data_IF_855742287282
#
_entry.id   IF_855742287282
#
_cell.length_a   1.000
_cell.length_b   1.000
_cell.length_c   1.000
_cell.angle_alpha   90.00
_cell.angle_beta   90.00
_cell.angle_gamma   90.00
#
_symmetry.space_group_name_H-M   'P 1'
#
loop_
_entity.id
_entity.type
_entity.pdbx_description
1 polymer ?
#
# COMPACT_ATOMS: atom_id res chain seq x y z
N UNK A 1 -3.00 -38.44 -7.53
CA UNK A 1 -3.44 -38.48 -8.92
C UNK A 1 -3.97 -37.38 -8.56
N UNK A 2 -3.48 -35.78 -9.35
CA UNK A 2 -3.61 -34.32 -8.78
C UNK A 2 -4.82 -33.94 -10.17
N UNK A 3 -6.34 -34.19 -9.35
CA UNK A 3 -7.21 -33.50 -9.91
C UNK A 3 -6.64 -31.48 -10.41
N UNK A 4 -6.40 -31.00 -11.17
CA UNK A 4 -6.14 -29.80 -11.59
C UNK A 4 -6.93 -28.89 -9.96
N UNK A 5 -6.45 -28.13 -9.47
CA UNK A 5 -7.19 -27.57 -8.25
C UNK A 5 -7.94 -26.38 -8.97
N UNK A 6 -8.00 -25.75 -10.11
CA UNK A 6 -9.11 -25.38 -10.85
C UNK A 6 -9.02 -25.72 -12.27
N UNK A 7 -10.29 -25.56 -12.99
CA UNK A 7 -10.02 -26.20 -14.28
C UNK A 7 -12.03 -25.63 -14.84
N UNK A 8 -11.44 -25.42 -16.40
CA UNK A 8 -12.71 -25.02 -16.86
C UNK A 8 -13.15 -26.53 -17.90
N UNK A 9 -14.85 -26.90 -17.58
CA UNK A 9 -15.30 -27.60 -18.29
C UNK A 9 -16.24 -26.72 -19.23
N UNK A 10 -15.85 -26.83 -21.02
CA UNK A 10 -16.34 -26.09 -21.89
C UNK A 10 -17.36 -26.16 -22.58
N UNK A 11 -18.60 -25.69 -22.54
CA UNK A 11 -19.74 -26.12 -23.10
C UNK A 11 -20.64 -27.35 -23.03
N UNK A 12 -20.96 -27.01 -21.35
CA UNK A 12 -21.43 -28.01 -20.60
C UNK A 12 -22.82 -27.23 -20.16
N UNK A 13 -23.17 -27.99 -19.75
CA UNK A 13 -24.74 -27.86 -19.05
C UNK A 13 -25.20 -29.08 -17.60
N UNK A 14 -25.70 -28.73 -16.45
CA UNK A 14 -26.10 -29.44 -15.50
C UNK A 14 -25.50 -29.45 -14.18
N UNK A 15 -26.16 -29.21 -13.08
CA UNK A 15 -25.86 -29.22 -11.54
C UNK A 15 -24.65 -30.31 -11.28
N UNK A 16 -25.20 -31.28 -11.65
CA UNK A 16 -24.68 -32.97 -11.70
C UNK A 16 -23.24 -32.62 -12.33
N UNK A 17 -22.55 -31.79 -13.13
CA UNK A 17 -21.49 -31.35 -13.82
C UNK A 17 -20.02 -30.88 -12.38
N UNK A 18 -20.75 -30.44 -11.15
CA UNK A 18 -20.33 -30.51 -9.82
C UNK A 18 -19.72 -31.56 -9.31
N UNK A 19 -18.16 -31.49 -9.54
CA UNK A 19 -18.54 -32.88 -8.29
C UNK A 19 -17.99 -32.62 -7.21
N UNK A 20 -18.16 -34.06 -6.43
CA UNK A 20 -18.51 -33.78 -5.52
C UNK A 20 -17.22 -33.20 -4.25
N UNK A 21 -17.49 -32.63 -3.28
CA UNK A 21 -16.04 -31.60 -2.35
C UNK A 21 -15.29 -30.63 -3.40
N UNK A 22 -16.05 -29.76 -4.72
CA UNK A 22 -15.86 -28.85 -4.98
C UNK A 22 -17.06 -27.62 -5.31
N UNK A 23 -16.14 -26.62 -5.64
CA UNK A 23 -17.67 -25.48 -6.32
C UNK A 23 -17.40 -25.35 -7.76
N UNK A 24 -18.64 -25.40 -8.45
CA UNK A 24 -18.96 -24.89 -9.49
C UNK A 24 -19.50 -23.65 -9.80
N UNK A 25 -19.10 -22.88 -11.03
CA UNK A 25 -19.61 -21.31 -11.50
C UNK A 25 -19.77 -21.33 -12.63
N UNK A 26 -20.80 -21.31 -13.19
CA UNK A 26 -21.68 -20.82 -14.41
C UNK A 26 -21.69 -19.74 -14.96
N UNK A 27 -21.84 -19.92 -16.45
CA UNK A 27 -21.80 -18.47 -17.30
C UNK A 27 -23.55 -18.19 -16.97
N UNK A 28 -24.31 -19.06 -17.44
CA UNK A 28 -25.74 -19.04 -17.35
C UNK A 28 -26.51 -19.57 -16.16
N UNK A 29 -27.81 -19.18 -16.27
CA UNK A 29 -28.78 -19.35 -14.86
C UNK A 29 -29.00 -21.08 -15.29
N UNK A 30 -29.96 -21.30 -14.40
CA UNK A 30 -30.43 -22.80 -14.32
C UNK A 30 -29.17 -23.70 -14.46
N UNK A 31 -27.77 -23.46 -14.33
CA UNK A 31 -26.81 -24.48 -14.55
C UNK A 31 -26.22 -24.34 -15.88
N UNK A 32 -26.53 -23.50 -17.06
CA UNK A 32 -26.40 -23.97 -18.60
C UNK A 32 -27.62 -24.32 -18.97
N UNK A 33 -28.67 -25.01 -18.52
CA UNK A 33 -29.73 -25.89 -19.04
C UNK A 33 -30.39 -25.32 -20.09
N UNK A 34 -30.60 -23.94 -20.26
CA UNK A 34 -31.31 -23.10 -21.34
C UNK A 34 -30.23 -22.98 -22.35
N UNK A 35 -28.97 -22.66 -21.89
CA UNK A 35 -27.55 -22.18 -22.85
C UNK A 35 -26.37 -22.42 -22.67
N UNK A 36 -26.25 -23.35 -23.54
CA UNK A 36 -25.01 -24.17 -23.08
C UNK A 36 -23.93 -22.87 -22.84
N UNK A 37 -23.11 -23.22 -22.08
CA UNK A 37 -21.88 -22.16 -21.17
C UNK A 37 -20.91 -23.04 -20.67
N UNK A 38 -20.03 -22.47 -19.84
CA UNK A 38 -18.79 -22.85 -19.69
C UNK A 38 -18.90 -22.78 -18.20
N UNK A 39 -18.18 -23.79 -17.24
CA UNK A 39 -18.17 -24.09 -15.62
C UNK A 39 -16.81 -24.07 -15.14
N UNK A 40 -16.76 -23.27 -14.72
CA UNK A 40 -15.43 -23.11 -13.74
C UNK A 40 -15.74 -24.20 -12.76
N UNK A 41 -14.97 -25.29 -12.16
CA UNK A 41 -14.44 -26.16 -11.16
C UNK A 41 -13.12 -25.75 -10.47
N UNK A 42 -13.68 -25.36 -9.22
CA UNK A 42 -12.96 -24.64 -8.29
C UNK A 42 -12.78 -25.53 -7.00
N UNK A 43 -11.69 -25.95 -6.29
CA UNK A 43 -11.18 -26.88 -5.24
C UNK A 43 -11.33 -25.77 -3.91
N UNK A 44 -11.44 -26.41 -2.70
CA UNK A 44 -11.40 -25.50 -1.27
C UNK A 44 -10.01 -25.18 -1.21
N UNK A 45 -10.35 -23.98 -0.63
CA UNK A 45 -9.45 -22.98 -0.10
C UNK A 45 -8.65 -22.39 -1.13
N UNK A 46 -9.20 -21.89 -2.13
CA UNK A 46 -8.72 -21.27 -3.35
C UNK A 46 -9.26 -19.67 -3.25
N UNK A 47 -8.85 -18.53 -4.31
CA UNK A 47 -9.04 -17.40 -3.74
C UNK A 47 -8.75 -17.14 -5.48
N UNK A 48 -9.59 -16.67 -6.01
CA UNK A 48 -9.24 -15.89 -7.52
C UNK A 48 -10.29 -14.84 -7.64
N UNK A 49 -9.28 -13.79 -8.84
CA UNK A 49 -9.56 -12.54 -8.57
C UNK A 49 -10.00 -12.22 -9.95
N UNK A 50 -10.37 -11.24 -10.33
CA UNK A 50 -10.96 -10.66 -11.61
C UNK A 50 -10.06 -11.08 -12.94
N UNK A 51 -9.02 -10.35 -12.85
CA UNK A 51 -7.87 -11.51 -14.14
C UNK A 51 -7.81 -12.76 -13.62
N UNK A 52 -8.07 -13.94 -12.89
CA UNK A 52 -7.69 -15.16 -12.56
C UNK A 52 -9.18 -15.67 -13.60
N UNK A 53 -9.98 -14.85 -12.77
CA UNK A 53 -11.48 -15.31 -13.50
C UNK A 53 -11.50 -14.93 -14.93
N UNK A 54 -11.38 -14.21 -15.14
CA UNK A 54 -11.26 -13.78 -16.73
C UNK A 54 -10.10 -14.76 -17.44
N UNK A 55 -9.25 -14.98 -17.09
CA UNK A 55 -8.17 -16.31 -17.88
C UNK A 55 -9.00 -17.07 -18.13
N UNK A 56 -9.87 -17.92 -17.26
CA UNK A 56 -10.94 -19.11 -17.37
C UNK A 56 -11.90 -18.82 -18.29
N UNK A 57 -12.30 -17.53 -18.61
CA UNK A 57 -13.50 -17.16 -20.11
C UNK A 57 -14.74 -16.34 -19.15
N UNK A 58 -14.69 -16.40 -18.05
CA UNK A 58 -15.36 -15.39 -17.42
C UNK A 58 -15.39 -13.81 -17.38
N UNK A 59 -16.35 -13.32 -18.33
CA UNK A 59 -16.50 -12.64 -18.33
C UNK A 59 -16.82 -11.02 -17.50
N UNK A 60 -15.72 -10.73 -16.12
CA UNK A 60 -16.49 -9.94 -15.41
C UNK A 60 -16.88 -8.38 -15.58
N UNK A 61 -17.97 -8.28 -14.93
CA UNK A 61 -19.16 -7.23 -15.33
C UNK A 61 -19.58 -7.13 -16.69
N UNK A 62 -19.92 -8.01 -17.31
CA UNK A 62 -20.45 -8.24 -18.74
C UNK A 62 -21.67 -8.94 -19.02
N UNK A 63 -21.65 -9.63 -20.58
CA UNK A 63 -22.43 -10.25 -20.40
C UNK A 63 -21.62 -12.07 -20.87
N UNK A 64 -22.04 -12.90 -20.14
CA UNK A 64 -21.31 -14.31 -20.14
C UNK A 64 -20.39 -14.20 -18.61
N UNK A 65 -20.95 -13.58 -17.75
CA UNK A 65 -20.24 -13.47 -16.39
C UNK A 65 -20.95 -14.52 -15.74
N UNK A 66 -20.43 -14.68 -14.02
CA UNK A 66 -21.31 -15.81 -13.21
C UNK A 66 -22.90 -15.54 -13.03
N UNK A 67 -23.68 -16.39 -13.27
CA UNK A 67 -24.83 -16.87 -13.28
C UNK A 67 -25.65 -17.57 -12.63
N UNK A 68 -25.09 -18.49 -12.05
CA UNK A 68 -25.31 -19.63 -10.92
C UNK A 68 -24.20 -20.59 -10.83
N UNK A 69 -24.54 -21.30 -9.52
CA UNK A 69 -23.66 -21.59 -8.81
C UNK A 69 -23.70 -23.12 -7.91
N UNK A 70 -23.29 -24.26 -7.67
CA UNK A 70 -23.07 -25.30 -7.08
C UNK A 70 -21.80 -25.64 -5.58
N UNK A 71 -22.40 -25.18 -4.51
CA UNK A 71 -21.02 -25.70 -3.99
C UNK A 71 -21.20 -27.26 -3.48
N UNK A 72 -20.99 -28.04 -3.75
CA UNK A 72 -20.90 -29.58 -2.93
C UNK A 72 -19.71 -29.42 -2.18
N UNK A 73 -18.92 -28.31 -2.02
CA UNK A 73 -17.81 -28.50 -0.93
C UNK A 73 -18.37 -28.64 0.80
N UNK A 74 -17.75 -29.07 1.50
CA UNK A 74 -18.15 -29.00 3.05
C UNK A 74 -18.08 -27.69 3.82
N UNK A 75 -17.68 -26.60 3.18
CA UNK A 75 -17.25 -25.36 3.63
C UNK A 75 -17.96 -24.70 2.78
N UNK A 76 -18.18 -23.52 3.47
CA UNK A 76 -19.23 -22.34 2.61
C UNK A 76 -18.07 -21.29 1.36
N UNK A 77 -18.49 -20.85 0.41
CA UNK A 77 -17.80 -20.35 -0.51
C UNK A 77 -18.51 -18.80 -0.61
N UNK A 78 -17.54 -18.07 -0.84
CA UNK A 78 -17.93 -16.89 -1.12
C UNK A 78 -17.96 -15.99 -2.29
N UNK A 79 -19.09 -15.24 -2.64
CA UNK A 79 -19.01 -14.55 -4.26
C UNK A 79 -18.71 -12.81 -4.01
N UNK A 80 -18.04 -12.23 -4.81
CA UNK A 80 -17.53 -10.91 -4.48
C UNK A 80 -17.41 -10.19 -5.64
N UNK A 81 -18.45 -9.19 -5.38
CA UNK A 81 -18.59 -7.83 -6.35
C UNK A 81 -17.40 -7.34 -7.10
N UNK A 82 -16.51 -6.71 -5.83
CA UNK A 82 -15.35 -5.87 -6.06
C UNK A 82 -14.43 -6.58 -6.97
N UNK A 83 -13.61 -6.14 -7.93
CA UNK A 83 -12.44 -6.69 -8.58
C UNK A 83 -11.23 -6.81 -8.17
N UNK A 84 -11.12 -6.57 -6.70
CA UNK A 84 -9.74 -7.44 -6.26
C UNK A 84 -9.93 -7.20 -4.70
N UNK A 85 -10.93 -8.30 -4.87
CA UNK A 85 -11.20 -8.99 -3.30
C UNK A 85 -11.64 -8.18 -2.17
N UNK A 86 -12.48 -7.28 -2.56
CA UNK A 86 -13.29 -6.02 -2.01
C UNK A 86 -14.76 -6.09 -1.94
N UNK A 87 -15.59 -5.28 -1.43
CA UNK A 87 -17.06 -4.94 -1.62
C UNK A 87 -18.03 -6.03 -0.78
N UNK A 88 -18.77 -5.68 -1.75
CA UNK A 88 -20.25 -6.74 -1.18
C UNK A 88 -19.63 -7.70 -1.57
N UNK A 89 -20.23 -8.76 -0.79
CA UNK A 89 -20.60 -10.41 -0.46
C UNK A 89 -21.24 -11.19 -0.55
N UNK A 90 -21.64 -12.60 -1.36
CA UNK A 90 -22.57 -13.28 -1.05
C UNK A 90 -21.82 -14.91 -0.44
N UNK A 91 -22.73 -15.35 0.36
CA UNK A 91 -21.88 -16.66 0.79
C UNK A 91 -23.18 -17.66 0.04
N UNK A 92 -22.21 -18.53 -0.35
CA UNK A 92 -22.85 -20.10 -0.98
C UNK A 92 -22.14 -20.98 0.16
N UNK A 93 -23.74 -21.10 1.05
CA UNK A 93 -23.71 -21.95 2.17
C UNK A 93 -23.30 -23.45 1.40
N UNK A 94 -22.37 -24.45 2.51
CA UNK A 94 -21.77 -25.64 1.89
C UNK A 94 -22.86 -26.72 1.79
N UNK A 95 -22.92 -27.29 0.69
CA UNK A 95 -23.82 -28.21 0.12
C UNK A 95 -24.91 -27.60 -0.62
N UNK A 96 -24.90 -26.40 -0.88
CA UNK A 96 -25.90 -25.50 -1.81
C UNK A 96 -26.06 -25.01 -2.96
N UNK A 97 -26.55 -24.63 -3.50
CA UNK A 97 -26.76 -24.05 -5.02
C UNK A 97 -27.74 -23.31 -5.33
N UNK A 98 -27.08 -22.01 -6.18
CA UNK A 98 -27.85 -20.82 -6.02
C UNK A 98 -28.38 -21.23 -7.62
N UNK A 99 -29.65 -21.44 -8.13
CA UNK A 99 -29.67 -21.85 -9.65
C UNK A 99 -30.07 -20.07 -10.70
N UNK A 100 -30.08 -19.01 -10.07
CA UNK A 100 -30.04 -18.02 -10.42
C UNK A 100 -29.87 -16.79 -9.40
N UNK A 101 -29.11 -16.61 -10.17
CA UNK A 101 -27.89 -15.02 -9.62
C UNK A 101 -29.36 -13.76 -9.37
N UNK A 102 -29.75 -13.65 -10.79
CA UNK A 102 -31.06 -12.65 -10.67
C UNK A 102 -31.81 -12.51 -9.82
N UNK A 103 -32.11 -12.91 -9.02
CA UNK A 103 -32.85 -13.36 -7.77
C UNK A 103 -32.35 -12.50 -6.45
N UNK A 104 -31.12 -12.27 -6.23
CA UNK A 104 -30.61 -12.23 -5.61
C UNK A 104 -29.67 -10.35 -5.66
N UNK A 105 -30.33 -9.69 -5.00
CA UNK A 105 -30.18 -8.35 -5.14
C UNK A 105 -28.81 -7.82 -4.71
N UNK A 106 -28.51 -6.90 -5.37
CA UNK A 106 -26.45 -6.44 -5.21
C UNK A 106 -26.81 -4.87 -5.67
N UNK A 107 -26.82 -4.03 -4.60
CA UNK A 107 -27.31 -2.16 -5.31
C UNK A 107 -29.11 -2.23 -6.00
N UNK A 108 -28.55 -1.38 -7.20
CA UNK A 108 -29.64 -0.99 -7.63
C UNK A 108 -29.86 -2.40 -8.90
N UNK A 109 -29.39 -2.99 -8.48
CA UNK A 109 -29.01 -4.59 -9.96
C UNK A 109 -29.33 -5.95 -8.76
N UNK A 110 -28.89 -6.64 -9.65
CA UNK A 110 -28.33 -8.31 -9.19
C UNK A 110 -27.18 -8.29 -8.85
N UNK A 111 -26.29 -10.23 -8.08
CA UNK A 111 -25.49 -10.83 -8.83
C UNK A 111 -25.77 -11.51 -9.95
N UNK A 112 -26.08 -11.25 -10.99
CA UNK A 112 -25.84 -11.84 -11.92
C UNK A 112 -25.07 -11.31 -12.82
N UNK A 113 -24.06 -11.60 -13.25
CA UNK A 113 -23.14 -11.31 -13.99
C UNK A 113 -21.69 -10.72 -13.20
N UNK A 114 -22.31 -10.23 -12.03
CA UNK A 114 -21.56 -8.86 -10.84
C UNK A 114 -20.56 -9.21 -9.62
N UNK A 115 -20.20 -10.93 -9.89
CA UNK A 115 -19.61 -11.60 -9.42
C UNK A 115 -18.13 -11.15 -10.29
N UNK A 116 -17.23 -10.91 -9.41
CA UNK A 116 -15.84 -10.14 -9.99
C UNK A 116 -14.58 -11.13 -9.08
N UNK A 117 -14.96 -11.64 -8.04
CA UNK A 117 -14.05 -12.59 -7.19
C UNK A 117 -14.35 -13.59 -6.51
N UNK A 118 -13.71 -14.85 -6.32
CA UNK A 118 -14.41 -15.74 -5.35
C UNK A 118 -13.11 -16.30 -4.40
N UNK A 119 -14.51 -16.68 -3.23
CA UNK A 119 -12.99 -17.78 -2.47
C UNK A 119 -13.93 -18.78 -2.00
N UNK A 120 -13.18 -20.04 -2.17
CA UNK A 120 -13.81 -21.47 -1.96
C UNK A 120 -13.31 -22.08 -0.32
N UNK A 121 -13.21 -20.72 0.36
CA UNK A 121 -12.75 -20.83 1.67
C UNK A 121 -13.70 -20.23 2.70
N UNK A 122 -13.72 -20.52 3.85
CA UNK A 122 -14.17 -20.10 4.88
C UNK A 122 -13.44 -18.48 5.24
N UNK A 123 -14.12 -17.45 5.21
CA UNK A 123 -14.02 -15.93 5.02
C UNK A 123 -14.38 -15.19 6.35
N UNK A 124 -13.14 -14.45 6.62
CA UNK A 124 -13.01 -12.99 7.62
C UNK A 124 -12.86 -12.14 6.90
N UNK A 125 -14.02 -11.34 7.26
CA UNK A 125 -14.49 -9.56 6.44
C UNK A 125 -13.22 -8.65 7.22
N UNK A 126 -12.68 -7.91 7.33
CA UNK A 126 -11.79 -6.94 7.72
C UNK A 126 -12.07 -5.20 7.26
N UNK A 127 -11.31 -4.54 7.39
CA UNK A 127 -11.76 -3.06 7.25
C UNK A 127 -10.24 -2.43 6.94
N UNK A 128 -9.62 -2.76 6.24
CA UNK A 128 -8.20 -2.02 5.62
C UNK A 128 -8.56 -0.94 4.70
N UNK A 129 -7.62 0.62 5.53
CA UNK A 129 -8.20 1.64 4.16
C UNK A 129 -6.47 2.17 4.28
N UNK A 130 -6.12 2.33 2.93
CA UNK A 130 -5.11 2.50 2.12
C UNK A 130 -4.78 4.25 2.38
N UNK A 131 -3.82 4.86 2.48
CA UNK A 131 -3.28 5.85 2.55
C UNK A 131 -1.89 6.33 1.82
N UNK A 132 -1.69 6.63 0.81
CA UNK A 132 -0.31 7.00 0.52
C UNK A 132 0.20 8.78 0.83
N UNK A 133 1.18 8.99 0.48
CA UNK A 133 1.83 10.08 1.04
C UNK A 133 1.37 11.43 -0.65
N UNK A 134 0.92 12.17 -0.11
CA UNK A 134 0.61 13.20 -1.14
C UNK A 134 1.34 14.25 -1.29
N UNK A 135 1.07 14.75 -2.48
CA UNK A 135 2.22 16.06 -2.80
C UNK A 135 3.63 15.79 -2.80
N UNK A 136 4.10 14.52 -3.32
CA UNK A 136 5.35 14.18 -3.65
C UNK A 136 6.15 15.52 -4.70
N UNK A 137 6.93 15.49 -4.96
CA UNK A 137 7.56 16.24 -5.74
C UNK A 137 9.23 15.93 -5.57
N UNK A 138 9.94 15.48 -6.27
CA UNK A 138 10.91 14.90 -6.50
C UNK A 138 11.85 15.52 -7.87
N UNK A 139 13.10 15.86 -7.90
CA UNK A 139 14.06 16.37 -8.87
C UNK A 139 14.53 14.66 -9.73
N UNK A 140 14.78 15.17 -10.60
CA UNK A 140 15.75 14.04 -11.83
C UNK A 140 16.77 13.39 -11.13
N UNK A 141 16.67 12.20 -10.94
CA UNK A 141 18.13 11.69 -10.44
C UNK A 141 17.74 11.52 -8.99
N UNK A 142 16.80 12.20 -8.24
CA UNK A 142 16.45 12.30 -6.48
C UNK A 142 15.63 10.80 -5.80
N UNK A 143 16.36 10.06 -5.25
CA UNK A 143 15.57 9.32 -4.46
C UNK A 143 14.37 9.75 -3.21
N UNK A 144 13.89 8.86 -3.28
CA UNK A 144 12.89 9.60 -2.13
C UNK A 144 11.88 8.37 -1.72
N UNK A 145 11.76 8.15 -0.55
CA UNK A 145 10.76 7.11 0.06
C UNK A 145 9.57 7.64 0.14
N UNK A 146 8.15 7.26 -0.42
CA UNK A 146 7.02 7.73 -0.19
C UNK A 146 6.33 6.66 0.93
N UNK A 147 5.86 7.15 1.96
CA UNK A 147 4.93 6.65 2.73
C UNK A 147 3.43 6.00 2.38
N UNK A 148 3.82 4.71 2.42
CA UNK A 148 2.17 4.27 2.68
C UNK A 148 1.94 3.86 4.02
N UNK A 149 0.93 3.60 4.32
CA UNK A 149 0.00 3.73 5.58
C UNK A 149 -1.24 2.58 5.27
N UNK A 150 -1.11 1.49 6.17
CA UNK A 150 -2.17 0.71 6.11
C UNK A 150 -3.31 0.74 7.49
N UNK A 151 -4.49 1.09 7.60
CA UNK A 151 -5.01 1.06 9.14
C UNK A 151 -5.81 -0.16 8.96
N UNK A 152 -5.83 -0.77 9.94
CA UNK A 152 -7.23 -1.36 10.51
C UNK A 152 -7.82 -1.34 11.61
N UNK A 153 -9.04 -1.18 10.82
CA UNK A 153 -9.95 -0.74 12.11
C UNK A 153 -10.22 -2.39 12.02
N UNK A 154 -10.43 -3.27 11.82
CA UNK A 154 -11.06 -4.65 12.42
C UNK A 154 -10.19 -5.62 14.00
N UNK A 155 -11.21 -6.18 14.26
CA UNK A 155 -10.58 -6.88 15.56
C UNK A 155 -9.70 -8.02 15.14
N UNK A 156 -9.39 -8.23 13.89
CA UNK A 156 -8.62 -9.46 12.94
C UNK A 156 -7.54 -9.31 12.82
N UNK A 157 -6.14 -9.92 13.15
CA UNK A 157 -5.08 -9.66 12.81
C UNK A 157 -5.16 -9.69 11.00
N UNK A 158 -3.88 -9.02 10.16
CA UNK A 158 -4.66 -9.73 8.80
C UNK A 158 -2.55 -10.12 8.49
N UNK A 159 -2.27 -11.65 8.67
CA UNK A 159 -0.83 -11.96 8.61
C UNK A 159 -0.54 -12.10 7.02
N UNK A 160 0.41 -12.07 6.62
CA UNK A 160 0.86 -12.31 5.01
C UNK A 160 0.11 -11.83 4.23
N UNK A 161 -0.31 -10.06 4.81
CA UNK A 161 -0.63 -10.07 3.38
C UNK A 161 0.56 -9.33 2.27
N UNK A 162 -0.06 -9.14 1.04
CA UNK A 162 1.33 -9.07 0.00
C UNK A 162 0.50 -7.15 -0.29
N UNK A 163 1.95 -6.42 -0.46
CA UNK A 163 1.34 -5.08 -1.16
C UNK A 163 2.48 -5.09 -2.41
N UNK A 164 1.66 -4.21 -3.25
CA UNK A 164 2.46 -4.55 -4.76
C UNK A 164 2.73 -2.81 -5.00
N UNK A 165 3.89 -2.27 -5.81
CA UNK A 165 3.75 -0.77 -5.99
C UNK A 165 4.40 -0.59 -7.53
N UNK A 166 3.45 0.27 -8.28
CA UNK A 166 4.00 0.81 -9.51
C UNK A 166 3.87 2.33 -9.47
N UNK A 167 4.58 2.38 -11.26
CA UNK A 167 4.83 3.38 -11.67
C UNK A 167 3.90 3.42 -12.88
N UNK A 168 3.09 4.50 -13.23
CA UNK A 168 2.15 4.30 -14.21
C UNK A 168 3.35 5.31 -15.62
N UNK A 169 4.25 5.04 -15.56
CA UNK A 169 5.24 5.87 -16.43
C UNK A 169 6.96 5.92 -15.96
N UNK A 170 7.45 4.78 -16.19
CA UNK A 170 8.69 4.42 -15.79
C UNK A 170 9.42 5.73 -16.41
N UNK A 171 9.46 6.22 -17.52
CA UNK A 171 10.20 7.45 -17.96
C UNK A 171 10.58 8.82 -16.94
N UNK A 172 8.78 9.07 -16.14
CA UNK A 172 9.32 10.06 -15.16
C UNK A 172 9.76 9.01 -13.98
N UNK A 173 9.76 7.95 -13.43
CA UNK A 173 10.03 7.92 -12.11
C UNK A 173 9.86 6.72 -12.22
N UNK A 174 10.90 5.82 -11.33
CA UNK A 174 11.15 4.39 -10.87
C UNK A 174 10.68 4.20 -9.38
N UNK A 175 10.14 2.51 -9.61
CA UNK A 175 9.98 2.03 -8.02
C UNK A 175 10.54 1.29 -8.30
N UNK A 176 11.44 1.47 -6.40
CA UNK A 176 12.95 0.04 -6.03
C UNK A 176 12.28 -0.89 -5.42
N UNK A 177 10.93 -0.60 -5.15
CA UNK A 177 10.57 -1.80 -3.87
C UNK A 177 9.11 -2.42 -4.98
N UNK A 178 8.91 -3.67 -5.45
CA UNK A 178 7.75 -3.43 -6.68
C UNK A 178 6.65 -4.33 -5.59
N UNK A 179 7.62 -5.62 -4.79
CA UNK A 179 6.60 -6.13 -3.80
C UNK A 179 7.19 -6.66 -2.78
N UNK A 180 6.57 -6.95 -1.50
CA UNK A 180 6.69 -7.02 -0.27
C UNK A 180 5.69 -7.66 0.67
N UNK A 181 5.88 -8.34 1.43
CA UNK A 181 4.96 -8.98 2.58
C UNK A 181 4.99 -8.09 3.89
N UNK A 182 3.17 -8.28 4.56
CA UNK A 182 3.06 -7.43 5.20
C UNK A 182 2.25 -7.97 6.11
N UNK A 183 2.44 -7.75 7.90
CA UNK A 183 1.38 -8.16 9.04
C UNK A 183 0.89 -6.80 9.64
N UNK A 184 -0.66 -6.96 9.13
CA UNK A 184 -1.37 -5.74 10.14
C UNK A 184 -1.72 -5.65 11.17
N UNK A 185 -2.03 -5.72 12.22
CA UNK A 185 -1.97 -5.52 13.58
C UNK A 185 -3.61 -5.17 13.81
N UNK A 186 -4.03 -6.26 14.46
CA UNK A 186 -6.00 -5.64 14.73
C UNK A 186 -6.13 -4.19 15.82
N UNK A 187 -6.63 -3.43 15.16
CA UNK A 187 -6.96 -2.13 15.49
C UNK A 187 -5.63 -1.14 15.94
N UNK A 188 -5.10 -1.32 14.61
CA UNK A 188 -3.77 -1.04 14.34
C UNK A 188 -3.32 -0.39 12.89
N UNK A 189 -2.21 0.33 13.02
CA UNK A 189 -1.71 0.84 11.52
C UNK A 189 -0.71 0.24 11.64
N UNK A 190 -0.17 -0.68 9.95
CA UNK A 190 1.41 -0.81 9.43
C UNK A 190 1.42 0.93 8.52
N UNK A 191 3.15 0.97 8.43
CA UNK A 191 3.55 1.62 7.72
C UNK A 191 4.85 1.04 7.19
N UNK A 192 4.46 1.22 5.90
CA UNK A 192 6.17 1.01 4.35
C UNK A 192 6.35 2.49 3.80
N UNK A 193 7.68 2.38 3.47
CA UNK A 193 8.53 2.93 2.65
C UNK A 193 8.64 2.91 1.55
N UNK A 194 8.24 3.23 0.54
CA UNK A 194 8.37 2.89 -0.76
C UNK A 194 9.99 3.78 -2.33
N UNK A 195 10.39 3.36 -1.81
CA UNK A 195 11.81 3.66 -2.60
C UNK A 195 11.54 4.32 -3.94
N UNK A 196 11.34 5.66 -4.43
CA UNK A 196 11.81 5.71 -5.47
C UNK A 196 12.60 6.75 -6.23
N UNK A 197 12.60 7.07 -7.85
CA UNK A 197 13.71 7.79 -8.43
C UNK A 197 13.06 8.29 -8.96
N UNK A 198 13.55 9.45 -9.34
CA UNK A 198 13.39 10.59 -10.33
C UNK A 198 14.16 9.92 -11.67
N UNK A 199 12.91 10.01 -12.58
CA UNK A 199 14.04 9.51 -14.28
C UNK A 199 14.11 11.02 -14.88
N UNK A 200 12.62 11.77 -15.35
CA UNK A 200 12.36 12.41 -15.64
C UNK A 200 11.33 13.21 -15.54
N UNK A 201 11.12 14.61 -16.10
CA UNK A 201 10.33 15.61 -16.13
C UNK A 201 9.32 15.20 -16.27
N UNK A 202 7.81 15.92 -15.32
CA UNK A 202 6.69 15.15 -15.46
C UNK A 202 6.06 14.83 -14.25
N UNK A 203 4.67 14.37 -15.01
CA UNK A 203 3.75 13.87 -13.59
C UNK A 203 3.60 12.47 -13.92
N UNK A 204 3.95 11.38 -12.88
CA UNK A 204 3.00 10.27 -13.30
C UNK A 204 2.79 9.79 -11.80
N UNK A 205 1.56 8.54 -11.71
CA UNK A 205 1.26 8.14 -10.55
C UNK A 205 2.00 6.83 -10.04
N UNK A 206 1.41 7.13 -8.88
CA UNK A 206 2.59 6.17 -8.01
C UNK A 206 1.22 5.35 -7.30
N UNK A 207 1.16 3.88 -8.03
CA UNK A 207 -0.38 2.98 -7.50
C UNK A 207 0.51 1.67 -6.74
N UNK A 208 -0.51 1.69 -5.63
CA UNK A 208 -0.23 0.71 -4.73
C UNK A 208 -1.48 -0.43 -4.97
N UNK A 209 -1.46 -1.74 -4.62
CA UNK A 209 -2.14 -2.87 -4.39
C UNK A 209 -2.05 -3.64 -3.55
N UNK A 210 -3.10 -3.90 -2.54
CA UNK A 210 -2.72 -4.77 -1.10
C UNK A 210 -3.60 -6.07 -2.11
N UNK A 211 -2.67 -7.35 -1.52
CA UNK A 211 -3.62 -8.76 -1.71
C UNK A 211 -3.52 -9.13 -0.68
N UNK A 212 -5.01 -9.27 -0.54
CA UNK A 212 -5.38 -10.03 1.18
C UNK A 212 -4.86 -11.13 1.22
N UNK A 213 -4.64 -12.29 2.08
CA UNK A 213 -4.29 -13.62 2.06
C UNK A 213 -5.42 -14.52 2.25
N UNK A 214 -5.61 -15.66 1.46
CA UNK A 214 -6.55 -16.29 1.50
C UNK A 214 -7.80 -16.65 2.89
N UNK A 215 -8.85 -16.23 2.15
CA UNK A 215 -10.19 -16.18 3.17
C UNK A 215 -10.57 -14.78 3.93
N UNK A 216 -9.04 -13.38 3.93
CA UNK A 216 -9.47 -12.21 4.20
C UNK A 216 -10.13 -11.69 3.10
N UNK A 217 -11.29 -10.49 3.30
CA UNK A 217 -12.38 -9.88 2.31
C UNK A 217 -11.96 -8.44 3.25
N UNK A 218 -11.07 -7.72 2.80
CA UNK A 218 -11.49 -5.98 2.93
C UNK A 218 -12.60 -5.57 1.95
N UNK A 219 -13.36 -5.03 3.42
CA UNK A 219 -14.27 -3.78 3.00
C UNK A 219 -13.94 -2.37 2.71
N UNK A 220 -12.62 -2.18 3.02
CA UNK A 220 -12.60 -1.05 2.55
C UNK A 220 -11.43 -0.87 1.12
N UNK A 221 -10.11 -0.32 0.96
CA UNK A 221 -10.13 -0.05 -0.11
C UNK A 221 -8.43 -1.26 -0.10
N UNK A 222 -8.14 -1.82 -1.34
CA UNK A 222 -7.23 -3.23 -1.52
C UNK A 222 -6.02 -1.80 -2.93
N UNK A 223 -6.94 -0.70 -3.03
CA UNK A 223 -6.12 0.56 -3.86
C UNK A 223 -5.69 1.68 -3.56
N UNK A 224 -4.36 2.13 -3.85
CA UNK A 224 -4.10 3.84 -3.08
C UNK A 224 -3.28 4.07 -4.34
N UNK A 225 -3.73 5.40 -4.33
CA UNK A 225 -2.40 6.45 -5.67
C UNK A 225 -2.07 7.43 -5.34
N UNK A 226 -0.87 8.02 -5.58
CA UNK A 226 -0.58 9.46 -5.54
C UNK A 226 0.01 9.96 -6.40
N UNK A 227 0.20 11.11 -6.96
CA UNK A 227 0.64 12.06 -7.99
C UNK A 227 2.28 12.18 -7.49
N UNK A 228 3.33 11.66 -8.52
CA UNK A 228 4.49 11.81 -8.23
C UNK A 228 4.89 13.34 -9.33
N UNK A 229 5.55 14.57 -8.60
CA UNK A 229 5.94 15.48 -9.39
C UNK A 229 7.30 15.14 -9.87
N UNK A 230 7.93 14.99 -11.12
CA UNK A 230 9.17 15.12 -10.99
C UNK A 230 9.87 16.72 -11.74
N UNK A 231 10.77 17.05 -11.09
CA UNK A 231 11.08 18.50 -11.22
C UNK A 231 12.27 18.41 -12.31
N UNK A 232 13.08 19.36 -12.50
CA UNK A 232 14.11 19.43 -12.87
C UNK A 232 15.56 19.26 -11.71
N UNK A 233 16.33 19.25 -12.05
CA UNK A 233 17.02 19.52 -10.50
C UNK A 233 17.02 20.85 -10.22
N UNK A 234 16.77 21.09 -8.65
CA UNK A 234 16.68 22.25 -8.04
C UNK A 234 17.89 22.31 -7.34
N UNK A 235 18.62 24.15 -7.50
CA UNK A 235 19.41 24.50 -6.70
C UNK A 235 19.55 24.37 -5.45
N UNK A 236 18.49 23.75 -4.64
CA UNK A 236 18.51 23.82 -3.00
C UNK A 236 19.19 22.79 -3.17
N UNK A 237 20.25 22.72 -1.83
CA UNK A 237 20.99 22.15 -1.18
C UNK A 237 20.93 21.93 0.05
N UNK A 238 21.66 21.14 0.69
CA UNK A 238 21.63 20.94 2.32
C UNK A 238 23.39 20.01 2.36
N UNK A 239 24.24 20.67 3.14
CA UNK A 239 25.60 19.82 3.41
C UNK A 239 25.34 19.92 5.17
N UNK A 240 26.25 18.68 5.28
CA UNK A 240 26.40 18.53 6.74
C UNK A 240 27.76 18.59 7.32
N UNK A 241 27.79 18.65 8.23
CA UNK A 241 29.19 18.93 9.15
C UNK A 241 29.03 17.92 10.86
N UNK A 242 29.27 16.68 10.91
CA UNK A 242 29.69 16.42 12.45
C UNK A 242 30.33 17.59 13.38
N UNK A 243 30.05 17.96 14.38
CA UNK A 243 30.47 18.63 15.52
C UNK A 243 31.26 18.10 16.40
N UNK A 244 29.92 17.26 17.55
CA UNK A 244 30.37 16.63 18.45
C UNK A 244 29.36 15.24 19.02
N UNK A 245 29.62 14.71 19.89
CA UNK A 245 28.70 13.92 20.50
C UNK A 245 28.98 13.83 22.01
N UNK A 246 28.15 13.73 22.79
CA UNK A 246 27.81 13.68 23.98
C UNK A 246 27.58 12.43 24.87
N UNK A 247 27.05 11.87 25.75
CA UNK A 247 26.55 11.06 26.82
C UNK A 247 24.98 11.94 27.20
N UNK A 248 23.91 11.42 27.00
CA UNK A 248 22.73 12.10 27.38
C UNK A 248 22.51 12.20 28.93
N UNK A 249 22.85 11.01 29.61
CA UNK A 249 22.59 11.19 31.02
C UNK A 249 24.04 10.09 31.30
N UNK A 250 24.54 10.72 32.35
CA UNK A 250 25.42 9.61 33.27
C UNK A 250 25.50 8.14 33.27
N UNK A 251 25.90 6.89 33.10
CA UNK A 251 25.62 5.82 32.89
C UNK A 251 24.39 5.25 32.63
N UNK A 252 24.03 5.71 31.35
CA UNK A 252 22.82 5.68 30.49
C UNK A 252 23.12 5.22 29.11
N UNK A 253 22.89 4.34 28.26
CA UNK A 253 23.84 3.80 26.93
C UNK A 253 23.86 4.91 25.76
N UNK A 254 22.47 6.20 26.18
CA UNK A 254 22.87 7.09 25.13
C UNK A 254 23.06 8.34 24.47
N UNK A 255 23.45 8.85 23.98
CA UNK A 255 24.30 9.88 23.37
C UNK A 255 23.52 10.67 22.36
N UNK A 256 23.52 12.05 22.81
CA UNK A 256 23.67 13.19 21.61
C UNK A 256 24.56 13.06 20.67
N UNK A 257 24.39 13.12 19.43
CA UNK A 257 25.15 13.41 18.30
C UNK A 257 24.90 14.76 17.79
N UNK A 258 25.72 15.98 17.59
CA UNK A 258 25.20 17.10 17.07
C UNK A 258 25.81 17.55 15.48
N UNK A 259 25.31 18.04 14.31
CA UNK A 259 25.35 18.45 13.10
C UNK A 259 25.17 19.54 13.34
N UNK A 260 26.13 20.35 11.99
CA UNK A 260 25.63 21.43 11.72
C UNK A 260 25.49 21.22 9.89
N UNK A 261 24.09 21.70 9.67
CA UNK A 261 23.82 21.69 8.46
C UNK A 261 23.85 23.00 8.00
N UNK A 262 24.03 22.98 6.46
CA UNK A 262 24.19 23.85 5.79
C UNK A 262 22.88 24.18 4.71
N UNK A 263 22.43 24.51 4.82
CA UNK A 263 20.72 24.59 3.88
C UNK A 263 20.94 26.08 2.56
N UNK A 264 21.08 26.00 1.86
CA UNK A 264 21.57 26.61 0.46
C UNK A 264 20.88 26.60 -0.81
N UNK A 265 19.88 27.91 -1.35
CA UNK A 265 19.68 27.82 -2.59
C UNK A 265 20.02 28.49 -3.17
N UNK A 266 20.63 28.31 -5.06
CA UNK A 266 21.54 29.39 -5.73
C UNK A 266 21.07 30.13 -6.38
N UNK A 267 19.58 29.84 -6.60
CA UNK A 267 18.76 30.72 -7.46
C UNK A 267 17.60 31.65 -6.98
N UNK A 268 16.75 30.81 -6.15
CA UNK A 268 15.44 31.64 -6.25
C UNK A 268 15.48 31.21 -3.87
N UNK A 269 14.69 32.29 -3.34
CA UNK A 269 14.65 32.62 -2.22
C UNK A 269 13.55 31.62 -1.97
N UNK A 270 13.52 30.64 -0.45
CA UNK A 270 12.67 29.44 -0.53
C UNK A 270 11.97 29.86 0.99
N UNK A 271 11.15 30.52 0.97
CA UNK A 271 10.12 30.93 1.91
C UNK A 271 9.29 29.80 3.18
N UNK A 272 9.22 28.86 2.27
CA UNK A 272 8.56 27.14 3.82
C UNK A 272 9.83 26.56 2.72
N UNK A 273 10.55 25.30 3.89
CA UNK A 273 11.24 24.29 3.34
C UNK A 273 10.93 23.01 4.38
N UNK A 274 11.26 22.38 3.68
CA UNK A 274 11.50 20.72 4.75
C UNK A 274 12.29 19.96 4.53
N UNK A 275 12.68 19.13 5.78
CA UNK A 275 14.23 18.67 6.14
C UNK A 275 13.94 17.62 6.27
N UNK A 276 14.40 16.47 5.63
CA UNK A 276 14.17 15.17 5.91
C UNK A 276 15.60 14.61 5.76
N UNK A 277 15.69 13.51 6.66
CA UNK A 277 16.66 12.18 7.31
C UNK A 277 16.80 11.46 7.46
N UNK A 278 17.23 10.45 7.24
CA UNK A 278 16.94 8.89 8.11
C UNK A 278 17.62 8.53 9.03
N UNK A 279 17.54 7.84 10.41
CA UNK A 279 17.76 7.33 11.39
C UNK A 279 17.42 6.15 11.46
N UNK A 280 18.78 5.73 12.37
CA UNK A 280 18.60 3.95 12.56
C UNK A 280 17.72 3.70 13.69
N UNK A 281 17.27 2.48 14.03
CA UNK A 281 16.57 1.95 15.11
C UNK A 281 16.76 2.78 16.47
N UNK A 282 16.15 2.96 17.11
CA UNK A 282 15.98 3.64 18.47
C UNK A 282 16.75 4.91 18.47
N UNK A 283 16.85 5.39 17.29
CA UNK A 283 17.40 6.89 17.43
C UNK A 283 15.91 7.51 16.82
N UNK A 284 16.54 9.24 17.69
CA UNK A 284 15.61 10.36 17.50
C UNK A 284 16.08 11.62 17.61
N UNK A 285 15.47 12.47 16.85
CA UNK A 285 15.92 13.98 17.31
C UNK A 285 15.46 14.35 18.80
N UNK A 286 16.73 14.66 19.25
CA UNK A 286 16.88 14.68 20.98
C UNK A 286 15.64 15.94 21.35
N UNK A 287 14.52 15.84 22.11
CA UNK A 287 13.56 16.33 22.67
C UNK A 287 13.47 17.46 23.28
N UNK A 288 14.53 17.42 23.74
CA UNK A 288 15.36 18.97 24.42
C UNK A 288 15.22 19.67 23.51
N UNK A 289 16.50 19.78 22.33
CA UNK A 289 16.61 20.26 21.29
C UNK A 289 15.39 20.77 20.39
N UNK A 290 14.42 20.20 20.16
CA UNK A 290 13.49 20.49 19.30
C UNK A 290 12.33 21.37 20.28
N UNK A 291 12.09 20.73 21.60
CA UNK A 291 11.97 21.92 21.66
C UNK A 291 12.28 23.65 22.18
N UNK A 292 13.99 23.20 22.47
CA UNK A 292 14.58 24.04 22.21
C UNK A 292 14.55 24.97 20.35
N UNK A 293 14.30 24.39 19.48
CA UNK A 293 14.02 25.10 18.26
C UNK A 293 12.18 25.59 17.87
N UNK A 294 11.94 25.10 18.55
CA UNK A 294 9.82 25.19 18.37
C UNK A 294 9.59 26.38 17.63
N UNK A 295 10.34 27.30 17.97
CA UNK A 295 10.44 28.94 17.04
C UNK A 295 10.99 28.72 15.63
N UNK A 296 11.85 27.87 15.30
CA UNK A 296 12.39 27.59 14.19
C UNK A 296 11.97 26.36 13.24
N UNK A 297 11.29 25.55 13.69
CA UNK A 297 10.86 23.60 12.97
C UNK A 297 9.75 23.11 14.15
N UNK A 298 9.23 22.27 12.94
CA UNK A 298 7.85 21.54 13.62
C UNK A 298 8.62 20.28 13.15
N UNK A 299 8.38 18.97 14.46
CA UNK A 299 8.51 17.89 13.47
C UNK A 299 7.07 17.48 12.82
N UNK A 300 7.06 16.99 12.13
CA UNK A 300 6.26 15.91 11.26
C UNK A 300 5.93 14.91 11.81
N UNK A 301 5.20 14.86 12.43
CA UNK A 301 5.03 13.27 13.49
C UNK A 301 4.51 12.12 12.76
N UNK A 302 3.63 13.07 11.58
CA UNK A 302 2.67 12.10 10.82
C UNK A 302 3.22 11.08 9.71
N UNK A 303 4.36 12.26 9.22
CA UNK A 303 5.47 11.90 8.07
C UNK A 303 6.92 11.36 8.94
N UNK A 304 7.08 11.10 10.04
CA UNK A 304 8.13 11.00 10.46
C UNK A 304 8.22 9.28 11.92
N UNK A 305 7.99 8.71 10.57
CA UNK A 305 7.75 6.92 10.87
C UNK A 305 8.98 6.08 10.12
N UNK A 306 9.43 5.05 10.77
CA UNK A 306 10.24 3.82 10.32
C UNK A 306 11.53 4.60 9.81
N UNK A 307 12.36 5.34 10.74
CA UNK A 307 13.26 5.90 11.29
C UNK A 307 13.38 6.90 10.31
N UNK A 308 12.62 7.26 9.64
CA UNK A 308 12.63 8.83 8.58
C UNK A 308 11.97 9.72 9.50
N UNK A 309 12.75 11.41 9.62
CA UNK A 309 12.47 12.49 10.08
C UNK A 309 12.05 13.36 9.49
N UNK A 310 10.89 14.42 9.50
CA UNK A 310 10.75 14.73 8.49
C UNK A 310 10.58 16.15 9.69
N UNK A 311 11.04 17.75 9.01
CA UNK A 311 11.05 18.96 9.68
C UNK A 311 11.19 19.91 9.16
N UNK A 312 9.95 20.21 9.81
CA UNK A 312 9.11 21.75 8.63
C UNK A 312 9.42 23.23 9.65
N UNK A 313 10.39 24.12 8.24
CA UNK A 313 10.12 25.47 8.63
C UNK A 313 8.80 26.12 9.13
N UNK A 314 9.19 26.74 10.77
CA UNK A 314 8.00 27.88 10.77
C UNK A 314 8.30 28.82 9.83
N UNK A 315 7.60 30.11 9.49
CA UNK A 315 7.18 31.02 8.74
C UNK A 315 8.79 32.30 9.16
N UNK A 316 9.61 32.85 8.29
CA UNK A 316 10.89 34.06 8.64
C UNK A 316 12.09 33.32 8.63
N UNK A 317 11.81 32.28 8.21
CA UNK A 317 13.38 31.38 7.90
C UNK A 317 14.16 31.16 6.38
N UNK A 318 13.79 31.82 5.79
CA UNK A 318 14.23 32.25 4.33
C UNK A 318 15.59 32.31 3.77
N UNK A 319 15.32 30.84 2.87
CA UNK A 319 16.79 30.52 2.00
C UNK A 319 17.13 31.14 1.15
N UNK A 320 18.03 32.14 1.28
CA UNK A 320 17.93 33.48 -0.41
C UNK A 320 19.14 32.83 -0.83
N UNK A 321 19.43 33.07 -2.32
CA UNK A 321 20.33 32.89 -3.02
C UNK A 321 21.63 33.67 -2.40
N UNK A 322 21.73 34.50 -2.30
CA UNK A 322 22.74 35.19 -1.50
C UNK A 322 23.07 34.31 0.15
N UNK A 323 21.88 34.29 0.86
CA UNK A 323 22.55 33.80 2.46
C UNK A 323 21.84 32.29 2.58
N UNK A 324 22.92 31.45 3.07
CA UNK A 324 22.97 30.14 3.85
C UNK A 324 22.03 30.41 4.62
N UNK A 325 20.91 29.35 5.29
CA UNK A 325 20.70 29.12 6.70
C UNK A 325 21.49 28.08 7.22
N UNK A 326 22.41 28.21 8.30
CA UNK A 326 22.78 27.26 9.18
C UNK A 326 21.54 26.93 10.63
N UNK A 327 21.40 25.21 10.22
CA UNK A 327 21.14 24.89 11.41
C UNK A 327 21.75 23.48 12.17
N UNK A 328 21.90 24.12 13.27
CA UNK A 328 22.56 22.87 14.21
C UNK A 328 21.47 22.16 14.71
N UNK A 329 21.39 20.93 14.42
CA UNK A 329 20.88 19.83 14.92
C UNK A 329 21.26 18.87 16.04
N UNK A 330 20.68 18.12 16.63
CA UNK A 330 21.08 17.00 17.99
C UNK A 330 20.30 15.71 17.67
N UNK A 331 20.51 14.79 17.76
CA UNK A 331 20.04 13.16 17.28
C UNK A 331 20.27 13.22 18.22
N UNK A 332 19.49 11.99 19.30
CA UNK A 332 19.57 10.62 20.20
C UNK A 332 19.91 9.60 19.69
N UNK A 333 21.03 8.61 20.26
CA UNK A 333 21.03 7.86 19.76
C UNK A 333 21.36 6.57 20.79
N UNK A 334 20.65 5.37 20.47
CA UNK A 334 20.98 4.16 21.45
C UNK A 334 22.29 4.11 21.92
N UNK A 335 23.28 4.24 21.14
CA UNK A 335 24.60 4.08 21.60
C UNK A 335 25.56 5.31 21.37
N UNK A 336 26.96 4.91 20.97
CA UNK A 336 27.80 5.38 21.03
C UNK A 336 28.76 5.09 19.61
N UNK A 337 28.49 5.10 18.36
CA UNK A 337 29.00 4.75 17.34
C UNK A 337 29.97 5.72 16.06
N UNK A 338 30.45 5.25 15.18
CA UNK A 338 31.69 6.48 13.79
C UNK A 338 30.19 6.42 13.41
N UNK A 339 29.68 5.61 13.00
CA UNK A 339 28.42 5.66 11.98
C UNK A 339 27.24 6.21 12.06
N UNK A 340 27.10 6.66 13.36
CA UNK A 340 26.46 8.04 14.08
C UNK A 340 26.74 9.53 12.91
N UNK A 341 28.70 9.94 12.48
CA UNK A 341 28.97 10.86 12.32
C UNK A 341 28.18 11.27 11.26
N UNK A 342 27.64 10.65 10.42
CA UNK A 342 27.19 10.95 9.07
C UNK A 342 25.69 10.77 9.50
N UNK A 343 24.48 12.18 8.66
CA UNK A 343 22.80 11.63 8.69
C UNK A 343 23.30 10.94 7.26
N UNK A 344 22.33 10.24 7.12
CA UNK A 344 21.68 9.16 5.83
C UNK A 344 20.73 10.02 5.00
N UNK A 345 20.26 10.08 4.08
CA UNK A 345 18.97 10.33 3.33
C UNK A 345 19.32 11.70 3.38
N UNK A 346 19.64 12.29 3.99
CA UNK A 346 19.49 13.93 4.34
C UNK A 346 18.93 14.94 2.88
N UNK A 347 18.18 15.38 2.86
CA UNK A 347 17.26 15.79 2.13
C UNK A 347 17.09 17.56 2.76
N UNK A 348 16.59 18.18 1.29
CA UNK A 348 15.68 19.82 1.45
C UNK A 348 15.08 19.95 0.47
N UNK A 349 14.02 20.45 0.92
CA UNK A 349 12.63 20.70 0.08
C UNK A 349 12.00 22.21 0.02
N UNK A 350 11.11 22.71 -0.66
CA UNK A 350 10.23 23.32 -1.05
C UNK A 350 9.12 22.91 -0.79
N UNK A 351 8.53 23.66 0.63
CA UNK A 351 7.18 23.56 0.58
C UNK A 351 6.09 24.25 -0.24
N UNK A 352 5.16 23.87 -1.07
CA UNK A 352 4.21 24.55 -1.43
C UNK A 352 3.36 25.88 -0.99
#
# INVERSE_FOLDING_TARGET
MTENDVYLISQESGADKCPAGKLALYTNINFNQSEIGDILIISPNIQLDTEQLEGYGFIVGGHDGISSVVNNMSQNATLISGLYLDGETLTVSAGKQIPSLVNYPLGSGTWNDAVNSVVSADVTTVNLEMTLESGISIQTGEEYSALLQIQNDSSAVVTGATIEASSSDSAVFTVGLVSWAEDIPANGASSARIPITGVGQGVATLNCRLYTPLGIINNGDNTADTAITVTAPRYLQVTQKYITHWQKEWGKPEYIYSYKLTLSSAEDPVYAWELSFLLPEGAEPDPDWLVSQSSWITLDTEKSVNGEVYLDSVSGHVITPAQDVELDIQILYPGESTDYETLENLRLEQLS
#
